data_IF_576823386528
#
_entry.id   IF_576823386528
#
_cell.length_a   1.000
_cell.length_b   1.000
_cell.length_c   1.000
_cell.angle_alpha   90.00
_cell.angle_beta   90.00
_cell.angle_gamma   90.00
#
_symmetry.space_group_name_H-M   'P 1'
#
loop_
_entity.id
_entity.type
_entity.pdbx_description
1 polymer ?
#
# COMPACT_ATOMS: atom_id res chain seq x y z
N UNK A 1 19.34 3.51 -3.25
CA UNK A 1 17.90 2.31 -2.72
C UNK A 1 16.56 2.76 -2.21
N UNK A 2 15.97 2.04 -2.49
CA UNK A 2 14.77 2.67 -1.86
C UNK A 2 14.24 1.65 -0.65
N UNK A 3 13.80 2.19 0.16
CA UNK A 3 13.00 1.34 1.18
C UNK A 3 11.53 0.85 0.80
N UNK A 4 11.52 -0.92 1.10
CA UNK A 4 10.47 -1.30 0.93
C UNK A 4 9.51 -1.39 2.42
N UNK A 5 8.51 -1.45 1.59
CA UNK A 5 7.26 -1.20 2.47
C UNK A 5 6.34 -2.67 2.45
N UNK A 6 6.04 -3.48 3.47
CA UNK A 6 4.46 -4.16 3.84
C UNK A 6 3.83 -3.47 4.22
N UNK A 7 2.19 -3.15 4.12
CA UNK A 7 1.26 -2.78 4.83
C UNK A 7 0.12 -3.08 5.26
N UNK A 8 0.04 -3.87 6.54
CA UNK A 8 -0.82 -4.64 7.17
C UNK A 8 -2.37 -3.67 7.29
N UNK A 9 -3.31 -4.23 6.74
CA UNK A 9 -4.41 -2.86 6.82
C UNK A 9 -3.99 -1.30 6.18
N UNK A 10 -3.68 -1.90 4.56
CA UNK A 10 -3.75 -0.86 3.92
C UNK A 10 -4.62 0.30 3.45
N UNK A 11 -5.86 -0.29 3.67
CA UNK A 11 -7.29 0.16 3.77
C UNK A 11 -7.67 1.34 5.04
N UNK A 12 -6.75 0.77 6.35
CA UNK A 12 -7.86 1.46 7.56
C UNK A 12 -6.89 3.22 7.08
N UNK A 13 -6.98 3.82 8.05
CA UNK A 13 -6.55 5.01 8.65
C UNK A 13 -5.01 5.30 8.65
N UNK A 14 -4.34 4.29 9.25
CA UNK A 14 -2.98 4.41 8.69
C UNK A 14 -2.34 4.13 7.88
N UNK A 15 -2.91 2.94 7.23
CA UNK A 15 -2.52 2.07 6.05
C UNK A 15 -2.60 3.22 4.66
N UNK A 16 -4.01 3.95 4.69
CA UNK A 16 -3.82 5.26 3.87
C UNK A 16 -3.02 6.06 4.06
N UNK A 17 -2.99 6.32 5.29
CA UNK A 17 -1.65 7.89 5.38
C UNK A 17 -0.89 7.39 5.67
N UNK A 18 -0.30 6.18 5.51
CA UNK A 18 1.03 5.59 5.24
C UNK A 18 1.22 5.70 3.79
N UNK A 19 0.13 5.47 3.31
CA UNK A 19 0.39 5.28 1.52
C UNK A 19 0.63 7.14 0.51
N UNK A 20 0.00 7.84 1.72
CA UNK A 20 0.09 9.39 1.54
C UNK A 20 1.28 9.73 1.40
N UNK A 21 2.01 9.29 2.51
CA UNK A 21 3.78 9.56 2.62
C UNK A 21 4.45 9.25 1.76
N UNK A 22 4.26 7.50 1.32
CA UNK A 22 4.93 6.62 -0.03
C UNK A 22 4.49 7.72 -1.36
N UNK A 23 3.75 7.96 -1.38
CA UNK A 23 3.41 8.81 -2.66
C UNK A 23 3.50 10.18 -2.60
N UNK A 24 4.38 10.80 -1.80
CA UNK A 24 5.18 11.93 -1.55
C UNK A 24 6.62 11.98 -1.51
N UNK A 25 7.08 10.88 -1.11
CA UNK A 25 8.60 10.56 -1.05
C UNK A 25 8.74 9.37 -2.05
N UNK A 26 8.11 9.07 -3.16
CA UNK A 26 8.58 8.04 -3.82
C UNK A 26 10.37 7.68 -4.28
N UNK A 27 11.18 8.66 -3.94
CA UNK A 27 12.38 8.50 -4.52
C UNK A 27 12.83 7.64 -3.14
N UNK A 28 11.89 7.66 -1.43
CA UNK A 28 12.61 6.86 -0.44
C UNK A 28 11.77 5.80 -0.12
N UNK A 29 10.72 5.68 -0.80
CA UNK A 29 9.51 4.48 -0.67
C UNK A 29 9.16 3.73 -1.80
N UNK A 30 9.36 2.72 -1.50
CA UNK A 30 8.70 1.36 -2.73
C UNK A 30 7.04 0.79 -1.67
N UNK A 31 6.11 0.29 -2.08
CA UNK A 31 5.20 -0.42 -1.35
C UNK A 31 5.50 -1.26 -2.15
N UNK A 32 6.31 -2.75 -1.64
CA UNK A 32 6.48 -4.26 -1.78
C UNK A 32 4.82 -4.55 -1.30
N UNK A 33 4.12 -4.76 -0.58
CA UNK A 33 3.00 -5.78 -0.41
C UNK A 33 1.79 -4.68 0.49
N UNK A 34 0.79 -4.96 -0.34
CA UNK A 34 -0.34 -4.74 0.80
C UNK A 34 -1.56 -5.67 1.00
N UNK A 35 -2.34 -5.69 2.31
CA UNK A 35 -3.27 -6.06 2.84
C UNK A 35 -4.58 -5.46 3.02
N UNK A 36 -5.35 -6.09 2.98
CA UNK A 36 -6.75 -5.24 3.56
C UNK A 36 -7.68 -6.46 4.43
N UNK A 37 -8.68 -6.23 4.98
CA UNK A 37 -9.28 -7.10 5.69
C UNK A 37 -10.69 -7.37 4.51
N UNK A 38 -11.89 -6.42 4.07
CA UNK A 38 -12.53 -6.32 3.66
C UNK A 38 -13.30 -5.30 2.65
N UNK A 39 -12.34 -4.27 2.79
CA UNK A 39 -12.68 -3.36 1.34
C UNK A 39 -11.82 -3.53 0.00
N UNK A 40 -12.07 -4.73 -0.92
CA UNK A 40 -11.46 -4.98 -1.86
C UNK A 40 -11.64 -4.04 -2.97
N UNK A 41 -12.37 -3.22 -3.10
CA UNK A 41 -12.09 -2.03 -3.80
C UNK A 41 -10.96 -1.33 -3.69
N UNK A 42 -11.13 -0.40 -2.69
CA UNK A 42 -10.10 0.80 -2.42
C UNK A 42 -8.41 -0.06 -2.31
N UNK A 43 -8.28 -1.14 -2.14
CA UNK A 43 -7.51 -2.52 -2.12
C UNK A 43 -6.85 -2.32 -3.23
N UNK A 44 -7.46 -2.38 -4.13
CA UNK A 44 -7.72 -2.83 -5.71
C UNK A 44 -7.05 -1.56 -6.82
N UNK A 45 -7.74 -0.28 -5.82
CA UNK A 45 -7.23 0.92 -6.44
C UNK A 45 -5.73 1.35 -5.85
N UNK A 46 -5.46 1.27 -5.02
CA UNK A 46 -3.76 1.15 -4.11
C UNK A 46 -3.41 0.26 -4.92
N UNK A 47 -3.23 -1.18 -5.38
CA UNK A 47 -2.74 -2.25 -5.82
C UNK A 47 -2.69 -1.47 -7.35
N UNK A 48 -3.26 -0.79 -8.25
CA UNK A 48 -3.43 -0.13 -9.55
C UNK A 48 -2.12 0.70 -9.45
N UNK A 49 -2.02 1.52 -8.59
CA UNK A 49 -1.22 2.82 -8.26
C UNK A 49 0.62 2.78 -7.67
N UNK A 50 -0.18 1.81 -6.94
CA UNK A 50 1.46 1.76 -6.79
C UNK A 50 2.23 0.33 -7.15
N UNK A 51 1.54 -0.47 -7.27
CA UNK A 51 1.49 -2.17 -8.45
C UNK A 51 2.66 -2.76 -7.53
N UNK A 52 2.48 -3.18 -6.26
CA UNK A 52 3.21 -3.98 -5.32
C UNK A 52 3.51 -5.24 -5.95
N UNK A 53 4.43 -6.07 -5.76
CA UNK A 53 4.76 -7.21 -6.02
C UNK A 53 3.77 -8.32 -5.48
N UNK A 54 3.05 -7.73 -4.27
CA UNK A 54 2.49 -8.64 -3.55
C UNK A 54 0.86 -8.28 -3.13
N UNK A 55 -0.68 -9.06 -3.28
CA UNK A 55 -1.73 -8.01 -2.62
C UNK A 55 -2.34 -9.57 -2.13
N UNK A 56 -2.97 -9.00 -0.87
CA UNK A 56 -3.58 -10.29 0.11
C UNK A 56 -4.74 -9.96 0.51
N UNK A 57 -5.81 -10.49 0.50
CA UNK A 57 -7.24 -10.40 1.21
C UNK A 57 -7.71 -11.23 2.17
N UNK A 58 -8.32 -11.10 3.32
CA UNK A 58 -8.69 -11.69 4.33
C UNK A 58 -9.89 -13.18 3.56
#
# INVERSE_FOLDING_TARGET
MKKQLAILGSTGSIGTQTLEVVAEYPDLFEVYTLTANNNVDLLIEQAKHFNPDSVVIA
#
